data_IF_521668981994
#
_entry.id   IF_521668981994
#
_cell.length_a   1.000
_cell.length_b   1.000
_cell.length_c   1.000
_cell.angle_alpha   90.00
_cell.angle_beta   90.00
_cell.angle_gamma   90.00
#
_symmetry.space_group_name_H-M   'P 1'
#
loop_
_entity.id
_entity.type
_entity.pdbx_description
1 polymer ?
#
# COMPACT_ATOMS: atom_id res chain seq x y z
N UNK A 1 29.35 -0.32 10.84
CA UNK A 1 28.38 -1.41 11.00
C UNK A 1 27.87 -1.59 9.94
N UNK A 2 28.39 -1.72 8.81
CA UNK A 2 27.08 -1.51 7.48
C UNK A 2 26.44 -2.60 7.50
N UNK A 3 25.29 -2.79 7.87
CA UNK A 3 24.26 -4.02 8.20
C UNK A 3 24.37 -4.27 6.42
N UNK A 4 24.42 -5.68 6.06
CA UNK A 4 23.98 -5.67 4.10
C UNK A 4 22.85 -5.82 3.87
N UNK A 5 22.45 -5.10 3.20
CA UNK A 5 21.28 -4.78 2.72
C UNK A 5 20.47 -5.70 1.65
N UNK A 6 19.81 -7.43 1.93
CA UNK A 6 19.60 -7.98 1.16
C UNK A 6 18.36 -7.29 0.38
N UNK A 7 18.64 -7.22 -0.86
CA UNK A 7 17.75 -6.62 -2.21
C UNK A 7 16.63 -8.26 -3.00
N UNK A 8 15.45 -8.24 -2.77
CA UNK A 8 14.65 -9.28 -3.71
C UNK A 8 14.18 -8.88 -4.42
N UNK A 9 14.36 -8.61 -6.09
CA UNK A 9 14.02 -8.56 -7.00
C UNK A 9 12.59 -9.48 -7.59
N UNK A 10 11.32 -9.40 -7.88
CA UNK A 10 10.67 -10.05 -8.68
C UNK A 10 9.79 -9.58 -9.83
N UNK A 11 9.59 -10.33 -10.40
CA UNK A 11 8.67 -10.16 -11.98
C UNK A 11 7.83 -10.18 -11.53
N UNK A 12 6.31 -9.92 -11.72
CA UNK A 12 4.98 -10.34 -11.91
C UNK A 12 4.35 -10.45 -13.41
N UNK A 13 4.13 -11.76 -13.65
CA UNK A 13 3.68 -11.71 -14.88
C UNK A 13 2.44 -12.06 -15.25
N UNK A 14 1.26 -11.63 -15.85
CA UNK A 14 0.13 -12.13 -15.78
C UNK A 14 -0.34 -12.46 -17.39
N UNK A 15 -1.64 -13.20 -17.25
CA UNK A 15 -1.88 -14.32 -18.18
C UNK A 15 -2.86 -13.88 -19.20
N UNK A 16 -3.76 -13.14 -18.19
CA UNK A 16 -4.66 -12.27 -18.89
C UNK A 16 -5.00 -10.62 -18.67
N UNK A 17 -5.07 -10.13 -19.70
CA UNK A 17 -5.23 -8.66 -19.34
C UNK A 17 -6.22 -8.11 -17.94
N UNK A 18 -7.44 -9.03 -18.08
CA UNK A 18 -8.44 -8.35 -17.00
C UNK A 18 -7.58 -8.72 -15.45
N UNK A 19 -6.65 -9.90 -15.07
CA UNK A 19 -5.85 -9.76 -14.06
C UNK A 19 -4.63 -8.54 -13.75
N UNK A 20 -4.62 -8.06 -14.96
CA UNK A 20 -3.34 -7.23 -15.15
C UNK A 20 -4.18 -6.22 -14.27
N UNK A 21 -5.12 -5.39 -15.08
CA UNK A 21 -6.03 -4.68 -14.81
C UNK A 21 -6.36 -4.32 -13.03
N UNK A 22 -6.85 -5.21 -12.56
CA UNK A 22 -7.47 -5.78 -11.57
C UNK A 22 -6.01 -5.57 -10.01
N UNK A 23 -4.98 -5.93 -10.61
CA UNK A 23 -3.68 -5.50 -10.03
C UNK A 23 -3.21 -4.40 -10.24
N UNK A 24 -2.98 -3.53 -11.11
CA UNK A 24 -2.75 -1.85 -11.28
C UNK A 24 -4.04 -1.38 -10.62
N UNK A 25 -5.10 -1.46 -10.49
CA UNK A 25 -5.99 -0.90 -9.50
C UNK A 25 -5.98 -0.54 -8.51
N UNK A 26 -5.68 -2.08 -7.70
CA UNK A 26 -5.06 -2.36 -6.14
C UNK A 26 -3.88 -2.04 -5.90
N UNK A 27 -2.71 -1.81 -6.92
CA UNK A 27 -1.68 -0.97 -6.61
C UNK A 27 -1.94 0.55 -6.64
N UNK A 28 -2.62 0.90 -7.54
CA UNK A 28 -2.96 2.41 -7.29
C UNK A 28 -3.65 3.15 -6.30
N UNK A 29 -4.88 2.47 -5.96
CA UNK A 29 -5.40 2.38 -4.82
C UNK A 29 -4.32 2.02 -3.25
N UNK A 30 -3.39 1.11 -3.44
CA UNK A 30 -2.52 0.78 -2.43
C UNK A 30 -1.33 1.96 -2.12
N UNK A 31 -1.03 2.60 -3.21
CA UNK A 31 0.05 4.10 -3.17
C UNK A 31 -0.61 5.07 -3.35
N UNK A 32 -1.83 5.66 -3.51
CA UNK A 32 -3.09 6.68 -2.68
C UNK A 32 -2.85 6.66 -1.04
N UNK A 33 -3.38 5.47 -1.17
CA UNK A 33 -3.35 5.30 0.41
C UNK A 33 -2.08 5.44 1.30
N UNK A 34 -1.09 4.74 0.85
CA UNK A 34 -0.11 5.05 2.17
C UNK A 34 0.83 6.82 1.34
N UNK A 35 0.73 7.24 0.43
CA UNK A 35 0.79 8.46 0.26
C UNK A 35 0.23 9.37 1.35
N UNK A 36 -1.13 9.25 1.31
CA UNK A 36 -1.98 9.89 1.98
C UNK A 36 -1.94 9.44 3.88
N UNK A 37 -1.38 8.44 4.04
CA UNK A 37 -1.11 7.77 5.81
C UNK A 37 -0.09 8.74 5.80
N UNK A 38 0.82 8.42 5.15
CA UNK A 38 2.44 9.07 5.31
C UNK A 38 2.00 10.90 5.18
N UNK A 39 1.59 11.48 4.27
CA UNK A 39 1.50 12.99 4.96
C UNK A 39 0.57 13.26 6.43
N UNK A 40 -0.52 12.48 6.40
CA UNK A 40 -1.16 12.41 7.95
C UNK A 40 -0.59 12.44 8.97
N UNK A 41 0.18 11.12 8.96
CA UNK A 41 1.39 10.58 10.11
C UNK A 41 1.89 12.06 10.42
N UNK A 42 2.47 12.84 9.20
CA UNK A 42 3.80 14.10 9.66
C UNK A 42 3.26 14.89 10.02
N UNK A 43 1.60 15.19 9.86
CA UNK A 43 0.46 16.30 10.94
C UNK A 43 0.79 15.91 11.85
N UNK A 44 0.40 14.44 12.64
CA UNK A 44 0.37 14.17 13.82
C UNK A 44 -0.72 13.20 14.19
N UNK A 45 -1.18 13.12 13.14
CA UNK A 45 -2.43 12.25 13.70
C UNK A 45 -1.81 10.38 13.88
N UNK A 46 -2.98 9.60 14.10
CA UNK A 46 -2.34 8.49 15.50
C UNK A 46 -2.44 7.52 14.24
N UNK A 47 -1.50 6.51 14.31
CA UNK A 47 -1.40 5.29 13.47
C UNK A 47 -2.88 4.37 13.69
N UNK A 48 -3.68 4.50 15.04
CA UNK A 48 -4.79 3.57 15.33
C UNK A 48 -5.95 4.41 14.38
N UNK A 49 -6.36 5.29 14.11
CA UNK A 49 -7.09 6.24 13.51
C UNK A 49 -7.09 6.32 12.25
N UNK A 50 -5.52 6.55 11.74
CA UNK A 50 -5.46 6.05 10.29
C UNK A 50 -6.17 4.99 9.75
N UNK A 51 -5.50 3.74 10.31
CA UNK A 51 -5.80 2.80 9.88
C UNK A 51 -7.15 2.13 9.53
N UNK A 52 -8.07 2.77 10.88
CA UNK A 52 -9.70 2.55 10.52
C UNK A 52 -10.28 2.94 9.22
N UNK A 53 -9.55 4.44 9.07
CA UNK A 53 -9.99 5.41 8.13
C UNK A 53 -9.66 4.84 6.12
N UNK A 54 -8.40 4.50 6.73
CA UNK A 54 -7.78 4.10 5.21
C UNK A 54 -8.76 3.17 4.79
N UNK A 55 -9.11 2.16 5.63
CA UNK A 55 -9.36 0.73 5.18
C UNK A 55 -10.75 1.27 4.49
N UNK A 56 -11.18 1.71 5.08
CA UNK A 56 -12.84 2.24 4.03
C UNK A 56 -12.92 2.93 2.93
N UNK A 57 -11.25 3.98 3.44
CA UNK A 57 -11.51 5.31 2.09
C UNK A 57 -10.99 4.91 0.60
N UNK A 58 -9.74 3.34 0.92
CA UNK A 58 -8.93 3.25 -0.46
C UNK A 58 -9.31 1.96 -0.58
N UNK A 59 -10.52 1.24 0.31
CA UNK A 59 -11.33 0.27 -0.54
C UNK A 59 -10.28 -1.15 -0.18
N UNK A 60 -9.39 -1.20 0.71
CA UNK A 60 -8.11 -2.35 0.79
C UNK A 60 -8.55 -3.14 2.04
N UNK A 61 -7.95 -4.06 2.18
CA UNK A 61 -8.06 -4.97 3.09
C UNK A 61 -7.49 -4.82 4.53
N UNK A 62 -7.52 -4.85 5.02
CA UNK A 62 -7.32 -4.36 6.73
C UNK A 62 -5.55 -5.10 6.97
N UNK A 63 -5.36 -5.65 6.65
CA UNK A 63 -3.89 -6.67 5.70
C UNK A 63 -2.85 -5.68 5.71
N UNK A 64 -3.61 -4.65 4.84
CA UNK A 64 -2.71 -3.70 3.89
C UNK A 64 -2.38 -2.61 4.19
N UNK A 65 -3.53 -2.30 5.18
CA UNK A 65 -3.29 -0.42 5.44
C UNK A 65 -3.00 0.01 7.12
N UNK A 66 -1.92 -0.70 7.34
CA UNK A 66 -0.93 -0.41 8.40
C UNK A 66 0.18 0.39 8.98
#
# INVERSE_FOLDING_TARGET
MIKNMIVIQAKLIFLNQQDKQIVLDLMRRWSSCMKFAYKRLLEGYDRKTLKRDLQGTFDLNSRYVD
#
